data_IF_921877858841
#
_entry.id   IF_921877858841
#
_cell.length_a   1.000
_cell.length_b   1.000
_cell.length_c   1.000
_cell.angle_alpha   90.00
_cell.angle_beta   90.00
_cell.angle_gamma   90.00
#
_symmetry.space_group_name_H-M   'P 1'
#
loop_
_entity.id
_entity.type
_entity.pdbx_description
1 polymer ?
#
# COMPACT_ATOMS: atom_id res chain seq x y z
N UNK A 1 -44.95 -23.00 -41.43
CA UNK A 1 -44.76 -22.50 -39.82
C UNK A 1 -43.13 -22.84 -40.28
N UNK A 2 -42.09 -21.98 -39.86
CA UNK A 2 -40.43 -22.57 -39.62
C UNK A 2 -40.87 -22.52 -37.61
N UNK A 3 -40.79 -23.85 -37.24
CA UNK A 3 -39.75 -23.80 -35.55
C UNK A 3 -38.70 -23.82 -35.90
N UNK A 4 -37.78 -22.81 -35.91
CA UNK A 4 -36.14 -22.82 -35.79
C UNK A 4 -35.25 -21.65 -35.18
N UNK A 5 -36.43 -20.89 -34.27
CA UNK A 5 -35.30 -19.42 -34.28
C UNK A 5 -35.02 -19.62 -33.05
N UNK A 6 -35.74 -20.15 -31.84
CA UNK A 6 -35.16 -19.64 -30.38
C UNK A 6 -33.84 -20.71 -29.75
N UNK A 7 -33.57 -21.40 -30.56
CA UNK A 7 -31.87 -21.64 -30.38
C UNK A 7 -30.54 -20.64 -30.15
N UNK A 8 -30.50 -20.08 -31.22
CA UNK A 8 -29.84 -18.90 -31.87
C UNK A 8 -29.98 -17.65 -30.89
N UNK A 9 -30.87 -17.42 -30.35
CA UNK A 9 -30.91 -15.97 -29.37
C UNK A 9 -30.53 -16.45 -27.97
N UNK A 10 -30.27 -17.69 -27.70
CA UNK A 10 -29.85 -18.30 -25.88
C UNK A 10 -28.58 -18.41 -26.69
N UNK A 11 -27.63 -18.89 -27.33
CA UNK A 11 -26.22 -19.03 -27.75
C UNK A 11 -26.01 -17.76 -27.73
N UNK A 12 -26.31 -17.12 -28.09
CA UNK A 12 -25.58 -15.38 -28.66
C UNK A 12 -25.62 -14.65 -27.39
N UNK A 13 -26.68 -14.54 -26.87
CA UNK A 13 -26.42 -14.03 -24.89
C UNK A 13 -25.64 -14.45 -24.30
N UNK A 14 -25.20 -16.12 -24.44
CA UNK A 14 -24.20 -16.82 -23.77
C UNK A 14 -23.09 -16.45 -24.00
N UNK A 15 -22.30 -16.22 -25.37
CA UNK A 15 -21.16 -15.80 -25.82
C UNK A 15 -20.81 -14.68 -25.68
N UNK A 16 -21.92 -13.37 -26.13
CA UNK A 16 -21.79 -12.11 -24.95
C UNK A 16 -21.69 -12.05 -23.67
N UNK A 17 -22.27 -12.84 -22.36
CA UNK A 17 -21.59 -13.28 -21.42
C UNK A 17 -20.54 -13.59 -21.14
N UNK A 18 -20.23 -14.28 -22.02
CA UNK A 18 -18.80 -15.20 -21.77
C UNK A 18 -17.76 -13.93 -22.14
N UNK A 19 -17.66 -12.97 -23.30
CA UNK A 19 -16.89 -12.30 -23.68
C UNK A 19 -16.35 -11.01 -22.55
N UNK A 20 -17.90 -10.53 -22.17
CA UNK A 20 -18.51 -9.53 -21.04
C UNK A 20 -17.29 -10.12 -20.03
N UNK A 21 -17.92 -11.14 -19.36
CA UNK A 21 -16.84 -12.40 -17.93
C UNK A 21 -15.58 -11.82 -18.20
N UNK A 22 -15.05 -11.85 -19.31
CA UNK A 22 -13.48 -12.71 -19.75
C UNK A 22 -12.87 -11.18 -19.79
N UNK A 23 -13.45 -10.17 -20.26
CA UNK A 23 -12.86 -8.95 -20.53
C UNK A 23 -13.21 -7.86 -19.41
N UNK A 24 -13.97 -8.30 -18.53
CA UNK A 24 -14.10 -7.40 -16.60
C UNK A 24 -12.90 -7.50 -15.97
N UNK A 25 -12.37 -9.59 -16.20
CA UNK A 25 -11.31 -9.97 -15.51
C UNK A 25 -9.90 -9.26 -15.12
N UNK A 26 -9.82 -8.49 -15.93
CA UNK A 26 -8.30 -8.08 -16.06
C UNK A 26 -8.59 -6.48 -15.63
N UNK A 27 -9.32 -5.92 -15.49
CA UNK A 27 -9.26 -4.71 -14.72
C UNK A 27 -8.97 -4.91 -13.07
N UNK A 28 -9.60 -6.45 -12.45
CA UNK A 28 -9.39 -6.87 -10.97
C UNK A 28 -8.66 -7.88 -10.54
N UNK A 29 -7.74 -7.95 -11.71
CA UNK A 29 -6.47 -8.78 -11.65
C UNK A 29 -5.88 -8.18 -10.08
N UNK A 30 -5.51 -6.83 -10.26
CA UNK A 30 -4.46 -6.20 -9.78
C UNK A 30 -5.28 -5.62 -7.96
N UNK A 31 -6.53 -6.09 -8.07
CA UNK A 31 -7.84 -4.91 -7.14
C UNK A 31 -7.46 -5.95 -5.80
N UNK A 32 -7.36 -5.20 -4.18
CA UNK A 32 -7.44 -5.90 -2.79
C UNK A 32 -8.66 -6.17 -2.88
N UNK A 33 -9.13 -7.33 -2.19
CA UNK A 33 -10.33 -7.11 -1.59
C UNK A 33 -11.26 -6.14 -1.31
N UNK A 34 -10.74 -5.06 -0.07
CA UNK A 34 -10.93 -4.60 -0.03
C UNK A 34 -11.08 -3.45 -0.92
N UNK A 35 -10.59 -3.27 -2.18
CA UNK A 35 -11.23 -2.12 -2.79
C UNK A 35 -12.35 -2.98 -3.46
N UNK A 36 -12.37 -3.94 -3.50
CA UNK A 36 -13.84 -4.07 -4.45
C UNK A 36 -14.92 -4.28 -3.62
N UNK A 37 -14.88 -4.60 -2.10
CA UNK A 37 -15.40 -3.73 -1.24
C UNK A 37 -16.49 -2.55 -1.06
N UNK A 38 -15.08 -1.52 -1.62
CA UNK A 38 -15.89 -0.10 -1.46
C UNK A 38 -16.37 -0.03 -2.39
N UNK A 39 -16.01 -0.24 -3.93
CA UNK A 39 -16.97 -0.37 -5.21
C UNK A 39 -17.79 -1.05 -5.17
N UNK A 40 -18.12 -1.76 -4.45
CA UNK A 40 -19.63 -3.09 -4.47
C UNK A 40 -20.36 -2.17 -3.66
N UNK A 41 -19.97 -1.48 -2.49
CA UNK A 41 -20.77 -0.63 -1.09
C UNK A 41 -21.32 0.73 -2.07
N UNK A 42 -20.17 1.31 -3.03
CA UNK A 42 -20.87 2.40 -3.77
C UNK A 42 -21.82 2.35 -5.06
N UNK A 43 -21.70 1.06 -5.22
CA UNK A 43 -22.69 0.56 -6.09
C UNK A 43 -23.78 0.57 -5.56
N UNK A 44 -24.12 0.18 -4.54
CA UNK A 44 -25.44 0.05 -3.75
C UNK A 44 -25.89 -1.28 -3.07
N UNK A 45 -25.00 -2.10 -3.62
CA UNK A 45 -24.68 -3.70 -3.10
C UNK A 45 -24.45 -3.94 -1.99
N UNK A 46 -25.12 -4.62 -1.35
CA UNK A 46 -25.12 -5.48 0.35
C UNK A 46 -23.63 -5.91 0.66
N UNK A 47 -22.54 -5.75 0.75
CA UNK A 47 -21.42 -6.60 0.97
C UNK A 47 -21.44 -7.19 2.64
N UNK A 48 -20.98 -8.13 2.60
CA UNK A 48 -20.67 -8.90 4.19
C UNK A 48 -19.29 -8.58 3.92
N UNK A 49 -18.21 -8.75 5.05
CA UNK A 49 -17.11 -9.04 5.13
C UNK A 49 -16.64 -10.47 4.71
N UNK A 50 -17.19 -11.46 4.93
CA UNK A 50 -17.29 -13.07 4.84
C UNK A 50 -17.63 -13.45 3.26
N UNK A 51 -18.13 -12.42 2.13
CA UNK A 51 -17.69 -12.52 0.41
C UNK A 51 -16.00 -12.85 0.71
N UNK A 52 -16.16 -13.88 -0.44
CA UNK A 52 -14.57 -13.88 -1.60
C UNK A 52 -14.54 -12.50 -2.31
N UNK A 53 -13.36 -12.70 -2.71
CA UNK A 53 -13.21 -11.83 -3.83
C UNK A 53 -14.15 -12.07 -4.96
N UNK A 54 -14.05 -13.37 -5.51
CA UNK A 54 -14.83 -14.28 -6.57
C UNK A 54 -16.66 -13.26 -6.24
N UNK A 55 -17.04 -13.36 -4.86
CA UNK A 55 -18.19 -13.24 -4.93
C UNK A 55 -18.50 -12.23 -5.36
N UNK A 56 -17.90 -10.67 -4.77
CA UNK A 56 -17.49 -9.45 -5.08
C UNK A 56 -17.32 -9.00 -6.07
N UNK A 57 -16.24 -9.52 -7.08
CA UNK A 57 -16.58 -9.70 -8.01
C UNK A 57 -17.88 -9.76 -9.33
N UNK A 58 -18.42 -10.85 -8.87
CA UNK A 58 -20.03 -11.11 -9.52
C UNK A 58 -21.20 -10.09 -8.96
N UNK A 59 -20.91 -10.05 -7.81
CA UNK A 59 -21.89 -8.42 -7.64
C UNK A 59 -21.37 -7.50 -8.20
N UNK A 60 -20.46 -6.79 -8.81
CA UNK A 60 -20.15 -5.90 -9.21
C UNK A 60 -20.03 -5.78 -10.99
N UNK A 61 -20.26 -6.97 -11.18
CA UNK A 61 -20.70 -7.44 -12.48
C UNK A 61 -22.00 -7.77 -13.11
N UNK A 62 -22.92 -8.02 -11.95
CA UNK A 62 -24.13 -8.11 -12.09
C UNK A 62 -25.29 -6.84 -11.75
N UNK A 63 -23.89 -5.85 -11.81
CA UNK A 63 -24.87 -4.25 -11.13
C UNK A 63 -25.21 -3.50 -12.97
N UNK A 64 -26.33 -3.39 -13.02
CA UNK A 64 -26.63 -2.37 -14.25
C UNK A 64 -26.12 -1.23 -14.68
N UNK A 65 -25.92 -0.77 -13.77
CA UNK A 65 -25.11 0.53 -14.01
C UNK A 65 -23.62 0.66 -13.74
N UNK A 66 -23.11 -0.94 -14.03
CA UNK A 66 -21.57 -1.05 -13.79
C UNK A 66 -21.05 -0.53 -15.48
N UNK A 67 -20.39 0.62 -15.11
CA UNK A 67 -19.15 1.00 -16.29
C UNK A 67 -17.79 0.88 -16.08
N UNK A 68 -17.13 0.00 -16.90
CA UNK A 68 -15.68 -0.63 -17.11
C UNK A 68 -14.45 0.75 -16.95
N UNK A 69 -15.02 1.88 -17.56
CA UNK A 69 -13.68 2.96 -17.59
C UNK A 69 -13.82 3.77 -15.93
N UNK A 70 -15.20 4.12 -15.74
CA UNK A 70 -15.53 4.18 -13.99
C UNK A 70 -15.11 3.63 -13.30
N UNK A 71 -15.37 2.02 -13.26
CA UNK A 71 -14.26 1.26 -12.37
C UNK A 71 -13.21 1.25 -12.25
N UNK A 72 -12.59 1.05 -13.29
CA UNK A 72 -11.10 1.69 -13.55
C UNK A 72 -10.52 2.63 -13.04
N UNK A 73 -11.10 3.60 -13.12
CA UNK A 73 -10.27 4.87 -12.78
C UNK A 73 -10.44 4.86 -11.09
N UNK A 74 -11.74 4.41 -10.76
CA UNK A 74 -11.86 4.24 -9.22
C UNK A 74 -10.61 3.34 -8.58
N UNK A 75 -10.52 2.27 -8.77
CA UNK A 75 -9.29 1.32 -8.69
C UNK A 75 -8.33 1.83 -9.03
N UNK A 76 -7.82 3.14 -9.70
CA UNK A 76 -6.59 3.39 -9.99
C UNK A 76 -6.01 4.79 -8.78
N UNK A 77 -7.37 4.93 -8.71
CA UNK A 77 -7.41 6.52 -7.71
C UNK A 77 -6.99 6.10 -6.08
N UNK A 78 -8.03 4.71 -5.72
CA UNK A 78 -7.72 3.74 -4.37
C UNK A 78 -6.03 3.64 -4.52
N UNK A 79 -5.62 2.90 -5.69
CA UNK A 79 -4.32 2.26 -5.40
C UNK A 79 -3.04 3.72 -5.58
N UNK A 80 -3.42 4.65 -6.04
CA UNK A 80 -2.11 5.91 -6.14
C UNK A 80 -2.68 6.14 -4.83
N UNK A 81 -3.84 6.83 -3.91
CA UNK A 81 -3.58 7.17 -2.73
C UNK A 81 -2.97 5.86 -1.76
N UNK A 82 -3.29 5.05 -1.67
CA UNK A 82 -2.55 4.02 -1.23
C UNK A 82 -1.01 3.90 -1.45
N UNK A 83 -0.45 4.44 -2.72
CA UNK A 83 1.16 4.36 -2.94
C UNK A 83 1.23 5.38 -2.28
N UNK A 84 1.10 6.57 -2.81
CA UNK A 84 1.37 8.09 -1.80
C UNK A 84 1.62 7.85 -0.26
N UNK A 85 0.65 7.09 0.28
CA UNK A 85 0.83 6.88 2.00
C UNK A 85 1.96 5.99 2.27
N UNK A 86 2.15 4.65 1.55
CA UNK A 86 3.52 3.76 1.28
C UNK A 86 4.63 4.38 1.09
N UNK A 87 4.78 5.42 0.43
CA UNK A 87 6.36 6.40 -0.04
C UNK A 87 6.17 7.36 1.16
N UNK A 88 5.57 8.14 1.09
CA UNK A 88 5.59 8.82 2.56
C UNK A 88 6.01 8.34 3.93
N UNK A 89 5.61 6.68 4.21
CA UNK A 89 5.40 6.55 5.19
C UNK A 89 7.31 6.08 5.47
N UNK A 90 7.46 5.30 4.11
CA UNK A 90 8.44 4.55 3.66
C UNK A 90 9.76 6.39 4.05
N UNK A 91 9.44 7.38 3.51
CA UNK A 91 10.17 8.61 3.56
C UNK A 91 10.60 9.01 5.05
N UNK A 92 9.67 8.91 5.58
CA UNK A 92 9.55 9.17 7.47
C UNK A 92 9.82 7.73 8.35
N UNK A 93 10.51 6.36 7.71
CA UNK A 93 11.20 6.06 8.47
C UNK A 93 12.58 6.24 8.28
N UNK A 94 13.07 6.49 7.14
CA UNK A 94 14.21 6.49 6.37
C UNK A 94 14.74 7.97 7.13
N UNK A 95 13.59 8.89 6.91
CA UNK A 95 14.63 9.93 7.93
C UNK A 95 14.51 10.01 9.35
N UNK A 96 14.21 9.13 10.05
CA UNK A 96 14.19 9.00 11.34
C UNK A 96 14.81 8.18 11.54
N UNK A 97 15.28 6.77 10.46
CA UNK A 97 16.80 5.98 10.91
C UNK A 97 18.37 7.32 10.55
N UNK A 98 17.92 8.00 9.09
CA UNK A 98 19.10 9.38 9.58
C UNK A 98 19.41 9.98 10.44
N UNK A 99 18.49 10.42 10.86
CA UNK A 99 18.14 11.49 12.08
C UNK A 99 19.08 10.45 13.23
N UNK A 100 18.53 9.22 13.88
CA UNK A 100 19.18 8.53 15.11
C UNK A 100 20.56 8.55 14.47
N UNK A 101 20.77 7.86 13.35
CA UNK A 101 22.74 7.86 13.11
C UNK A 101 23.40 9.22 13.46
N UNK A 102 22.97 10.20 12.86
CA UNK A 102 23.09 11.36 13.34
C UNK A 102 23.65 11.59 14.60
N UNK A 103 22.47 11.65 15.45
CA UNK A 103 22.08 11.91 16.85
C UNK A 103 23.17 10.94 17.41
N UNK A 104 23.52 9.63 17.44
CA UNK A 104 24.41 8.43 17.96
C UNK A 104 26.08 8.71 17.43
N UNK A 105 26.14 9.27 16.65
CA UNK A 105 27.26 9.90 15.99
C UNK A 105 27.91 11.30 16.74
N UNK A 106 27.16 12.10 17.28
CA UNK A 106 27.46 13.56 17.75
C UNK A 106 27.50 12.76 19.37
N UNK A 107 26.70 12.05 19.89
CA UNK A 107 26.96 11.58 21.20
C UNK A 107 28.42 10.58 21.71
N UNK A 108 28.60 9.99 20.10
CA UNK A 108 30.24 9.51 20.72
C UNK A 108 31.32 10.10 20.44
N UNK A 109 31.12 11.40 19.63
CA UNK A 109 32.14 12.61 19.98
C UNK A 109 32.11 13.24 20.86
N UNK A 110 30.90 13.39 21.63
CA UNK A 110 31.07 13.97 22.84
C UNK A 110 31.40 12.85 24.07
N UNK A 111 31.27 12.02 24.33
CA UNK A 111 31.93 11.07 25.10
C UNK A 111 33.62 11.07 25.04
N UNK A 112 33.83 10.90 23.08
CA UNK A 112 35.40 10.59 23.11
C UNK A 112 36.19 11.73 23.82
N UNK A 113 35.60 13.28 23.55
CA UNK A 113 35.91 14.68 23.93
C UNK A 113 35.95 14.50 25.39
N UNK A 114 34.84 14.01 25.84
CA UNK A 114 35.15 13.81 27.43
C UNK A 114 35.99 13.18 28.06
N UNK A 115 36.48 12.45 27.57
CA UNK A 115 37.31 11.34 27.75
C UNK A 115 38.85 11.72 27.50
N UNK A 116 39.33 12.15 26.66
CA UNK A 116 40.16 13.21 26.17
C UNK A 116 40.18 14.16 27.14
N UNK A 117 39.32 14.92 27.36
CA UNK A 117 39.78 16.30 28.36
C UNK A 117 40.02 15.56 29.83
N UNK A 118 39.53 14.48 30.34
CA UNK A 118 39.70 13.99 31.70
C UNK A 118 40.73 12.85 31.87
N UNK A 119 41.44 12.75 30.88
CA UNK A 119 42.73 11.75 30.57
C UNK A 119 44.01 13.69 30.58
N UNK A 120 43.40 14.25 29.76
CA UNK A 120 44.43 15.35 29.83
C UNK A 120 44.66 15.91 31.00
N UNK A 121 43.68 16.41 31.72
CA UNK A 121 43.41 16.83 33.33
C UNK A 121 44.53 15.77 34.43
N UNK A 122 44.10 14.58 34.21
CA UNK A 122 44.81 13.53 34.92
C UNK A 122 46.47 13.27 34.97
N UNK A 123 46.50 14.01 33.48
CA UNK A 123 48.04 14.26 32.99
C UNK A 123 48.88 15.35 33.56
N UNK A 124 48.30 16.51 33.56
CA UNK A 124 48.43 17.69 34.14
C UNK A 124 48.63 17.27 35.73
N UNK A 125 47.43 16.88 36.37
CA UNK A 125 47.36 16.34 37.91
C UNK A 125 48.95 15.82 38.22
N UNK A 126 48.86 14.83 37.78
CA UNK A 126 50.18 13.95 38.46
C UNK A 126 51.71 14.59 37.64
N UNK A 127 51.71 15.45 36.63
CA UNK A 127 52.67 16.70 36.38
C UNK A 127 53.28 17.37 37.81
N UNK A 128 52.16 18.34 38.11
CA UNK A 128 51.70 18.93 39.43
C UNK A 128 52.60 18.04 41.18
N UNK A 129 52.28 16.87 41.05
CA UNK A 129 52.71 16.00 42.19
C UNK A 129 54.24 15.61 41.44
N UNK A 130 54.58 15.84 40.41
CA UNK A 130 56.34 15.61 40.05
C UNK A 130 56.98 16.58 40.91
N UNK A 131 56.55 18.11 41.33
CA UNK A 131 57.71 19.09 40.95
C UNK A 131 57.19 19.70 42.10
N UNK A 132 57.06 18.85 43.49
CA UNK A 132 56.75 19.44 43.91
C UNK A 132 58.32 19.48 45.32
N UNK A 133 59.02 20.45 45.45
CA UNK A 133 60.19 19.84 46.21
C UNK A 133 60.17 18.60 47.44
#
# INVERSE_FOLDING_TARGET
MPRSNMFKFRFFSILQMMEFVVKCENVYLEARNCDLKILSEELGETVNDSHKLKDLKKMILASKEYDEESAKEWLNKISNERKEREEMNEEMKKSKLLNEDAKTKLLNEDTKTKLLNESERMKWNLSCKKNTP
#
